data_IF_109811651572
#
_entry.id   IF_109811651572
#
_cell.length_a   1.000
_cell.length_b   1.000
_cell.length_c   1.000
_cell.angle_alpha   90.00
_cell.angle_beta   90.00
_cell.angle_gamma   90.00
#
_symmetry.space_group_name_H-M   'P 1'
#
loop_
_entity.id
_entity.type
_entity.pdbx_description
1 polymer ?
#
# COMPACT_ATOMS: atom_id res chain seq x y z
N UNK A 1 -12.22 -19.08 -31.53
CA UNK A 1 -12.97 -18.65 -30.85
C UNK A 1 -12.65 -18.08 -29.49
N UNK A 2 -12.66 -17.57 -29.23
CA UNK A 2 -12.19 -16.81 -27.71
C UNK A 2 -13.06 -15.91 -27.31
N UNK A 3 -13.83 -16.62 -26.12
CA UNK A 3 -14.98 -16.28 -25.58
C UNK A 3 -14.65 -15.19 -24.27
N UNK A 4 -15.29 -14.33 -24.43
CA UNK A 4 -15.25 -13.08 -23.49
C UNK A 4 -15.67 -13.87 -21.91
N UNK A 5 -14.21 -13.62 -21.66
CA UNK A 5 -14.95 -13.23 -20.16
C UNK A 5 -14.71 -12.33 -19.11
N UNK A 6 -15.91 -11.46 -19.68
CA UNK A 6 -16.14 -9.78 -19.00
C UNK A 6 -17.52 -10.33 -19.02
N UNK A 7 -17.83 -9.85 -17.86
CA UNK A 7 -19.15 -9.65 -17.10
C UNK A 7 -19.72 -10.82 -15.83
N UNK A 8 -19.03 -11.06 -15.08
CA UNK A 8 -19.58 -11.12 -13.70
C UNK A 8 -19.88 -10.02 -12.60
N UNK A 9 -20.54 -9.93 -11.80
CA UNK A 9 -21.69 -8.79 -11.54
C UNK A 9 -20.45 -7.82 -10.69
N UNK A 10 -19.98 -6.80 -10.95
CA UNK A 10 -19.96 -5.91 -9.97
C UNK A 10 -20.18 -5.66 -8.83
N UNK A 11 -19.62 -5.37 -7.84
CA UNK A 11 -19.41 -4.28 -7.50
C UNK A 11 -18.24 -3.98 -5.88
N UNK A 12 -18.01 -5.35 -6.20
CA UNK A 12 -16.64 -5.50 -4.57
C UNK A 12 -14.91 -4.75 -5.50
N UNK A 13 -14.76 -5.98 -6.78
CA UNK A 13 -13.42 -6.17 -6.71
C UNK A 13 -12.80 -4.78 -7.57
N UNK A 14 -13.52 -3.90 -7.97
CA UNK A 14 -13.40 -2.49 -8.28
C UNK A 14 -12.84 -1.72 -7.40
N UNK A 15 -12.85 -2.19 -6.21
CA UNK A 15 -12.31 -1.39 -4.79
C UNK A 15 -10.89 -1.74 -4.69
N UNK A 16 -10.65 -3.21 -4.24
CA UNK A 16 -9.01 -3.45 -4.26
C UNK A 16 -8.21 -3.16 -5.43
N UNK A 17 -8.46 -3.60 -6.53
CA UNK A 17 -7.46 -3.63 -7.95
C UNK A 17 -7.77 -1.81 -7.84
N UNK A 18 -8.31 -1.04 -7.64
CA UNK A 18 -8.46 0.32 -7.67
C UNK A 18 -7.21 0.68 -6.80
N UNK A 19 -7.45 0.47 -5.76
CA UNK A 19 -6.66 0.91 -4.65
C UNK A 19 -4.93 0.33 -4.73
N UNK A 20 -4.68 -0.99 -5.11
CA UNK A 20 -3.77 -1.25 -5.41
C UNK A 20 -3.13 -0.68 -6.77
N UNK A 21 -3.65 -0.31 -8.00
CA UNK A 21 -3.02 -0.05 -8.77
C UNK A 21 -3.01 2.13 -8.32
N UNK A 22 -3.92 2.87 -7.25
CA UNK A 22 -3.55 3.71 -7.22
C UNK A 22 -1.94 3.52 -6.28
N UNK A 23 -2.11 2.84 -5.21
CA UNK A 23 -0.92 2.64 -4.41
C UNK A 23 0.53 2.18 -5.11
N UNK A 24 0.27 1.94 -6.59
CA UNK A 24 1.46 1.32 -7.30
C UNK A 24 2.09 2.39 -7.90
N UNK A 25 1.33 3.41 -8.13
CA UNK A 25 1.55 5.08 -8.47
C UNK A 25 1.51 5.83 -7.70
N UNK A 26 1.24 5.75 -6.13
CA UNK A 26 1.91 6.65 -5.23
C UNK A 26 3.19 6.18 -5.03
N UNK A 27 3.61 5.10 -4.77
CA UNK A 27 5.18 4.20 -4.77
C UNK A 27 5.61 4.72 -5.00
N UNK A 28 5.20 4.62 -7.05
CA UNK A 28 6.41 5.12 -8.03
C UNK A 28 7.08 6.57 -7.62
N UNK A 29 5.85 7.31 -7.38
CA UNK A 29 5.95 8.97 -6.76
C UNK A 29 7.38 8.45 -5.40
N UNK A 30 7.11 7.83 -4.64
CA UNK A 30 7.75 7.99 -3.07
C UNK A 30 9.14 7.96 -3.19
N UNK A 31 9.21 6.65 -4.70
CA UNK A 31 10.47 6.44 -4.88
C UNK A 31 11.08 7.15 -5.59
N UNK A 32 10.49 8.06 -6.83
CA UNK A 32 11.22 9.19 -7.53
C UNK A 32 11.56 10.19 -6.70
N UNK A 33 10.89 10.82 -5.93
CA UNK A 33 11.27 11.68 -4.51
C UNK A 33 12.39 10.62 -3.55
N UNK A 34 12.15 9.88 -3.15
CA UNK A 34 13.64 9.22 -2.66
C UNK A 34 14.81 9.49 -3.28
N UNK A 35 14.93 9.38 -4.45
CA UNK A 35 15.83 9.08 -5.83
C UNK A 35 15.97 10.01 -6.36
N UNK A 36 15.41 11.16 -5.95
CA UNK A 36 15.58 12.67 -6.16
C UNK A 36 17.10 13.09 -5.06
N UNK A 37 18.33 13.59 -5.24
CA UNK A 37 19.15 13.68 -4.75
C UNK A 37 19.16 14.76 -4.50
N UNK A 38 18.32 15.69 -4.56
CA UNK A 38 18.28 17.32 -4.23
C UNK A 38 17.67 17.32 -3.06
N UNK A 39 18.11 18.97 -2.01
CA UNK A 39 17.71 19.42 -0.64
C UNK A 39 16.12 19.60 -1.64
N UNK A 40 15.31 19.25 -0.35
CA UNK A 40 13.98 19.67 -0.43
C UNK A 40 13.26 20.47 0.99
N UNK A 41 12.65 21.46 0.73
CA UNK A 41 12.01 22.17 1.72
C UNK A 41 11.65 20.74 2.63
N UNK A 42 10.86 21.50 4.03
CA UNK A 42 10.32 20.26 4.77
C UNK A 42 9.03 20.11 4.76
N UNK A 43 8.44 20.94 3.78
CA UNK A 43 6.77 21.13 3.43
C UNK A 43 6.51 20.21 2.79
N UNK A 44 7.74 19.38 1.61
CA UNK A 44 7.68 18.88 0.72
C UNK A 44 8.01 17.25 1.14
N UNK A 45 8.81 17.52 2.38
CA UNK A 45 9.17 15.82 3.09
C UNK A 45 7.97 15.64 3.19
N UNK A 46 7.33 16.70 4.10
CA UNK A 46 6.29 16.42 5.19
C UNK A 46 4.85 15.85 4.02
N UNK A 47 4.58 16.75 2.96
CA UNK A 47 3.71 16.06 2.21
C UNK A 47 3.92 14.72 1.42
N UNK A 48 5.37 14.09 1.25
CA UNK A 48 5.38 12.81 0.96
C UNK A 48 5.15 11.97 1.72
N UNK A 49 5.25 11.76 3.50
CA UNK A 49 4.77 11.44 4.94
C UNK A 49 3.77 11.08 4.85
N UNK A 50 3.09 12.23 4.03
CA UNK A 50 1.50 12.32 4.49
C UNK A 50 0.69 11.50 3.26
N UNK A 51 1.38 11.54 2.17
CA UNK A 51 0.96 10.52 0.91
C UNK A 51 1.62 8.71 1.54
N UNK A 52 2.31 8.94 2.22
CA UNK A 52 2.83 7.39 2.71
C UNK A 52 1.82 7.23 4.00
N UNK A 53 0.94 7.53 4.22
CA UNK A 53 0.27 7.76 5.45
C UNK A 53 -1.46 7.33 4.92
N UNK A 54 -1.94 8.10 3.53
CA UNK A 54 -2.77 8.00 3.09
C UNK A 54 -3.20 6.74 2.38
N UNK A 55 -2.24 6.48 1.93
CA UNK A 55 -2.20 5.36 1.04
C UNK A 55 -1.82 3.87 2.15
N UNK A 56 -1.77 4.21 3.21
CA UNK A 56 -2.04 3.00 4.41
C UNK A 56 -3.28 2.91 4.55
N UNK A 57 -3.72 4.18 4.64
CA UNK A 57 -5.49 4.05 5.18
C UNK A 57 -6.38 3.71 3.92
N UNK A 58 -6.15 3.88 2.61
CA UNK A 58 -6.54 3.45 1.32
C UNK A 58 -6.83 1.98 1.36
N UNK A 59 -5.29 1.50 1.58
CA UNK A 59 -5.10 0.17 1.58
C UNK A 59 -5.70 -1.28 2.52
N UNK A 60 -6.20 -0.31 3.73
CA UNK A 60 -7.08 -0.78 4.67
C UNK A 60 -8.44 -0.73 4.39
N UNK A 61 -8.98 0.11 4.03
CA UNK A 61 -9.96 0.32 3.81
C UNK A 61 -10.55 -0.45 2.41
N UNK A 62 -9.95 -0.96 1.69
CA UNK A 62 -9.85 -1.71 0.19
C UNK A 62 -10.01 -3.15 1.05
N UNK A 63 -8.85 -3.08 1.90
CA UNK A 63 -9.22 -4.74 2.67
C UNK A 63 -10.18 -5.23 2.93
N UNK A 64 -10.49 -3.83 4.17
CA UNK A 64 -11.92 -4.39 5.06
C UNK A 64 -13.43 -4.12 3.86
N UNK A 65 -13.50 -4.10 2.53
CA UNK A 65 -14.27 -3.86 1.44
C UNK A 65 -14.34 -4.88 0.85
N UNK A 66 -13.07 -5.30 0.57
CA UNK A 66 -13.09 -6.81 0.12
C UNK A 66 -13.53 -8.09 0.69
N UNK A 67 -13.34 -7.70 2.04
CA UNK A 67 -14.23 -9.13 2.47
C UNK A 67 -15.02 -9.42 2.82
N UNK A 68 -15.93 -8.48 2.39
CA UNK A 68 -17.66 -8.00 3.32
C UNK A 68 -18.76 -9.42 2.20
N UNK A 69 -17.46 -9.11 0.87
CA UNK A 69 -18.83 -9.93 -0.63
C UNK A 69 -18.07 -11.09 -1.03
N UNK A 70 -18.57 -12.47 -1.00
CA UNK A 70 -18.28 -13.34 -1.48
C UNK A 70 -17.57 -13.12 -2.81
N UNK A 71 -17.01 -13.69 -3.36
CA UNK A 71 -16.50 -13.82 -4.97
C UNK A 71 -16.46 -14.52 -5.60
N UNK A 72 -16.76 -14.47 -6.99
CA UNK A 72 -17.13 -15.84 -7.61
C UNK A 72 -15.50 -16.39 -7.63
N UNK A 73 -16.11 -17.93 -7.90
CA UNK A 73 -14.81 -18.97 -8.27
C UNK A 73 -14.54 -18.88 -9.29
N UNK A 74 -12.55 -18.77 -9.36
CA UNK A 74 -12.26 -19.35 -10.69
C UNK A 74 -11.73 -20.41 -11.01
N UNK A 75 -11.73 -21.14 -12.14
CA UNK A 75 -11.02 -22.32 -12.46
C UNK A 75 -10.03 -22.25 -13.05
N UNK A 76 -8.50 -22.41 -12.66
CA UNK A 76 -7.68 -22.61 -13.52
C UNK A 76 -7.75 -24.15 -13.68
N UNK A 77 -7.26 -24.68 -14.89
CA UNK A 77 -7.31 -26.11 -15.17
C UNK A 77 -8.23 -26.89 -14.58
N UNK A 78 -7.54 -27.58 -13.41
CA UNK A 78 -8.02 -28.49 -12.11
C UNK A 78 -8.26 -27.86 -11.23
N UNK A 79 -7.35 -26.86 -10.62
CA UNK A 79 -7.63 -26.11 -9.52
C UNK A 79 -8.80 -25.29 -10.06
N UNK A 80 -9.46 -24.92 -8.29
CA UNK A 80 -11.02 -23.93 -8.55
C UNK A 80 -10.30 -22.88 -6.93
N UNK A 81 -10.19 -21.91 -7.65
CA UNK A 81 -9.73 -20.45 -6.83
C UNK A 81 -11.32 -20.17 -6.12
N UNK A 82 -11.41 -20.92 -5.04
CA UNK A 82 -12.76 -20.47 -4.35
C UNK A 82 -13.04 -19.35 -3.28
N UNK A 83 -13.47 -19.27 -2.72
CA UNK A 83 -13.98 -17.29 -2.35
C UNK A 83 -12.81 -17.82 -0.77
N UNK A 84 -12.46 -18.59 -0.18
CA UNK A 84 -11.29 -18.68 0.82
C UNK A 84 -9.89 -18.18 0.38
N UNK A 85 -9.86 -19.06 -1.21
CA UNK A 85 -8.04 -18.76 -1.47
C UNK A 85 -8.09 -17.58 -2.25
N UNK A 86 -9.15 -16.86 -2.62
CA UNK A 86 -9.17 -15.71 -3.15
C UNK A 86 -9.48 -14.56 -1.83
N UNK A 87 -9.66 -14.66 -0.90
CA UNK A 87 -9.35 -14.15 0.00
C UNK A 87 -8.01 -14.60 0.48
N UNK A 88 -7.41 -15.27 0.89
CA UNK A 88 -5.65 -15.74 1.31
C UNK A 88 -5.05 -14.65 0.13
N UNK A 89 -5.39 -14.62 -1.19
CA UNK A 89 -4.17 -13.97 -2.11
C UNK A 89 -4.48 -12.76 -1.83
N UNK A 90 -5.88 -11.91 -1.90
CA UNK A 90 -5.75 -10.54 -1.54
C UNK A 90 -5.07 -9.97 -0.50
N UNK A 91 -5.42 -11.07 0.67
CA UNK A 91 -4.27 -10.72 2.17
C UNK A 91 -2.87 -10.64 1.37
N UNK A 92 -2.39 -11.91 0.72
CA UNK A 92 -1.26 -11.60 0.85
C UNK A 92 -0.78 -10.41 -0.14
N UNK A 93 -1.44 -9.94 -1.41
CA UNK A 93 -1.30 -9.23 -2.16
C UNK A 93 -1.11 -7.47 -1.33
N UNK A 94 -1.67 -7.95 -0.36
CA UNK A 94 -2.16 -6.42 0.70
C UNK A 94 -0.91 -6.22 1.42
N UNK A 95 -0.53 -7.66 2.15
CA UNK A 95 0.65 -7.57 2.92
C UNK A 95 1.99 -7.25 1.85
N UNK A 96 2.26 -7.91 1.01
CA UNK A 96 3.22 -7.69 0.03
C UNK A 96 3.62 -6.28 -0.05
N UNK A 97 2.17 -5.29 -0.41
CA UNK A 97 2.27 -3.52 -0.99
C UNK A 97 2.64 -2.95 0.54
N UNK A 98 1.96 -3.46 2.01
CA UNK A 98 2.48 -2.46 3.39
C UNK A 98 4.07 -3.09 3.34
N UNK A 99 4.85 -4.44 3.29
CA UNK A 99 6.02 -4.46 3.41
C UNK A 99 6.98 -3.35 2.17
N UNK A 100 6.70 -3.51 1.00
CA UNK A 100 6.99 -2.28 0.26
C UNK A 100 7.03 -0.68 0.42
N UNK A 101 5.78 -0.71 0.93
CA UNK A 101 5.83 0.76 1.48
C UNK A 101 6.53 1.26 2.91
N UNK A 102 6.62 -0.46 4.28
CA UNK A 102 7.84 0.27 5.09
C UNK A 102 8.90 -0.05 4.90
N UNK A 103 9.90 -0.61 3.63
CA UNK A 103 11.11 -0.43 3.31
C UNK A 103 11.27 0.75 2.56
N UNK A 104 10.38 1.12 1.56
CA UNK A 104 10.43 2.35 1.05
C UNK A 104 10.20 3.52 2.30
N UNK A 105 9.47 3.56 3.11
CA UNK A 105 9.16 4.57 4.03
C UNK A 105 10.64 4.75 4.93
N UNK A 106 11.36 3.70 5.11
CA UNK A 106 12.36 3.97 6.27
C UNK A 106 13.66 3.95 5.37
N UNK A 107 13.85 4.08 3.76
CA UNK A 107 15.08 4.56 3.28
C UNK A 107 14.77 5.84 2.99
N UNK A 108 12.96 6.22 2.82
CA UNK A 108 13.35 7.83 2.81
C UNK A 108 13.67 8.11 3.62
N UNK A 109 13.64 7.75 5.17
CA UNK A 109 14.28 8.38 6.24
C UNK A 109 15.41 8.52 6.75
N UNK A 110 16.22 7.62 5.93
CA UNK A 110 17.49 6.93 6.20
C UNK A 110 17.86 8.27 4.80
N UNK A 111 17.28 8.54 3.97
CA UNK A 111 18.23 9.77 3.34
C UNK A 111 17.58 11.25 3.48
N UNK A 112 16.78 11.09 4.63
CA UNK A 112 16.17 12.98 4.86
C UNK A 112 17.13 13.14 6.13
N UNK A 113 17.42 11.99 6.57
CA UNK A 113 18.06 12.19 7.82
C UNK A 113 19.70 12.37 7.45
N UNK A 114 20.35 11.64 6.29
CA UNK A 114 21.47 12.07 5.78
C UNK A 114 21.91 12.97 5.03
N UNK A 115 20.53 14.05 4.67
CA UNK A 115 20.55 15.21 4.08
C UNK A 115 20.43 17.08 4.95
N UNK A 116 20.30 16.86 6.05
CA UNK A 116 20.31 17.37 7.17
C UNK A 116 19.20 18.94 7.00
N UNK A 117 18.27 18.93 7.03
CA UNK A 117 17.29 19.21 6.69
C UNK A 117 17.08 20.76 7.57
N UNK A 118 18.46 21.43 7.67
CA UNK A 118 18.32 22.87 8.11
C UNK A 118 17.68 23.21 9.72
N UNK A 119 17.94 21.65 10.48
CA UNK A 119 17.44 22.23 11.81
C UNK A 119 15.89 21.83 12.18
N UNK A 120 15.32 21.13 11.31
CA UNK A 120 13.80 20.45 11.27
C UNK A 120 13.50 19.27 11.50
N UNK A 121 14.87 18.66 11.56
CA UNK A 121 15.02 17.08 11.73
C UNK A 121 13.75 16.45 12.32
N UNK A 122 13.55 17.11 13.48
CA UNK A 122 12.29 16.51 14.92
C UNK A 122 11.27 16.01 13.91
N UNK A 123 10.31 17.39 12.94
CA UNK A 123 8.83 17.39 12.80
C UNK A 123 9.60 16.09 11.37
N UNK A 124 10.19 15.90 10.86
CA UNK A 124 10.43 14.81 9.77
C UNK A 124 10.41 13.58 10.73
N UNK A 125 11.41 13.11 11.43
CA UNK A 125 11.21 11.92 12.19
C UNK A 125 10.08 11.78 12.81
N UNK A 126 9.20 12.68 13.51
CA UNK A 126 7.87 12.57 14.17
C UNK A 126 6.94 11.88 13.15
N UNK A 127 6.99 12.81 12.08
CA UNK A 127 5.99 12.60 11.13
C UNK A 127 6.74 10.47 10.41
N UNK A 128 7.88 10.56 10.25
CA UNK A 128 8.37 8.65 9.93
C UNK A 128 7.89 8.03 11.03
N UNK A 129 8.01 8.54 12.15
CA UNK A 129 7.29 7.78 13.59
C UNK A 129 6.07 6.65 13.53
N UNK A 130 5.22 7.91 13.21
CA UNK A 130 3.82 7.83 13.16
C UNK A 130 3.85 6.96 11.77
N UNK A 131 4.21 7.08 10.84
CA UNK A 131 3.41 6.48 9.88
C UNK A 131 4.60 4.79 9.62
N UNK A 132 5.45 4.77 10.02
CA UNK A 132 6.03 3.62 10.51
C UNK A 132 5.65 2.56 11.50
N UNK A 133 5.10 3.34 12.92
CA UNK A 133 4.75 2.58 13.71
C UNK A 133 2.61 2.51 13.37
N UNK A 134 2.38 2.84 12.27
CA UNK A 134 0.92 2.69 11.83
C UNK A 134 0.98 1.51 10.88
N UNK A 135 1.49 1.67 10.01
CA UNK A 135 2.38 0.55 8.95
C UNK A 135 2.76 -1.11 9.89
N UNK A 136 3.74 -0.77 10.42
CA UNK A 136 3.74 -2.22 11.23
C UNK A 136 2.56 -2.63 12.17
N UNK A 137 1.69 -1.41 12.75
CA UNK A 137 0.27 -1.85 13.60
C UNK A 137 -0.63 -2.84 12.70
N UNK A 138 -1.13 -2.25 11.58
CA UNK A 138 -1.36 -3.00 10.32
C UNK A 138 -0.68 -4.43 9.91
N UNK A 139 0.42 -3.91 9.62
CA UNK A 139 1.03 -5.30 9.01
C UNK A 139 0.58 -6.16 10.01
N UNK A 140 0.84 -6.36 11.73
CA UNK A 140 0.69 -7.42 12.74
C UNK A 140 -0.91 -7.50 12.23
N UNK A 141 -1.88 -6.49 12.39
CA UNK A 141 -3.32 -6.66 12.45
C UNK A 141 -3.41 -8.03 11.51
N UNK A 142 -3.03 -8.03 10.02
CA UNK A 142 -3.63 -8.51 9.01
C UNK A 142 -2.65 -9.82 9.42
N UNK A 143 -1.46 -10.25 10.20
CA UNK A 143 -1.35 -11.87 10.26
C UNK A 143 -1.94 -12.37 10.92
N UNK A 144 -2.37 -11.73 12.04
CA UNK A 144 -3.02 -12.51 12.88
C UNK A 144 -4.40 -12.39 12.62
N UNK A 145 -5.38 -11.93 11.65
CA UNK A 145 -6.35 -12.48 11.21
C UNK A 145 -6.01 -13.11 9.62
#
# INVERSE_FOLDING_TARGET
MMERLRDGPGDGSETLDQALAWNASCMAALRGFADCGAAHETGTVLLVYFFAHKMVAASVEAWQLSFKLPGPAVRLGSYTIDDEDGRALARDLVLIQFRKMESTVAELGERVMQRDCGGRGAACDFVQRIVSHDLRATIRQMIVC
#
